data_IF_635265368231
#
_entry.id   IF_635265368231
#
_cell.length_a   1.000
_cell.length_b   1.000
_cell.length_c   1.000
_cell.angle_alpha   90.00
_cell.angle_beta   90.00
_cell.angle_gamma   90.00
#
_symmetry.space_group_name_H-M   'P 1'
#
loop_
_entity.id
_entity.type
_entity.pdbx_description
1 polymer ?
#
# COMPACT_ATOMS: atom_id res chain seq x y z
N UNK A 1 18.42 11.89 6.21
CA UNK A 1 17.38 12.07 7.19
C UNK A 1 16.44 10.86 7.14
N UNK A 2 16.22 9.95 8.16
CA UNK A 2 14.94 9.05 7.84
C UNK A 2 13.63 9.62 8.23
N UNK A 3 13.07 10.12 7.88
CA UNK A 3 11.66 10.45 7.61
C UNK A 3 10.22 9.33 8.03
N UNK A 4 9.53 8.79 8.81
CA UNK A 4 8.50 7.91 8.27
C UNK A 4 9.28 6.75 8.17
N UNK A 5 9.92 5.85 8.65
CA UNK A 5 11.18 5.29 8.28
C UNK A 5 11.42 5.32 6.65
N UNK A 6 11.69 6.63 6.16
CA UNK A 6 11.80 6.59 4.73
C UNK A 6 13.46 7.60 4.61
N UNK A 7 14.20 7.00 4.04
CA UNK A 7 15.52 7.91 3.62
C UNK A 7 14.94 8.70 2.59
N UNK A 8 14.62 9.82 3.01
CA UNK A 8 14.24 11.06 2.22
C UNK A 8 15.13 11.42 1.21
N UNK A 9 16.74 11.73 1.55
CA UNK A 9 17.55 12.26 0.83
C UNK A 9 18.34 10.63 -0.32
N UNK A 10 17.99 9.72 0.23
CA UNK A 10 18.32 8.59 -1.10
C UNK A 10 17.43 8.62 -2.05
N UNK A 11 16.41 8.61 -1.55
CA UNK A 11 15.27 8.79 -2.14
C UNK A 11 14.80 10.24 -2.87
N UNK A 12 15.28 11.25 -2.66
CA UNK A 12 15.11 12.50 -3.49
C UNK A 12 16.56 12.48 -4.68
N UNK A 13 17.89 12.43 -4.55
CA UNK A 13 18.83 11.78 -4.90
C UNK A 13 18.62 10.92 -5.92
N UNK A 14 17.81 9.60 -5.67
CA UNK A 14 17.26 8.67 -6.82
C UNK A 14 16.61 9.40 -8.07
N UNK A 15 15.30 10.22 -7.46
CA UNK A 15 14.62 11.41 -8.22
C UNK A 15 15.50 12.21 -9.25
N UNK A 16 16.77 13.00 -9.00
CA UNK A 16 17.37 13.91 -9.70
C UNK A 16 17.98 13.37 -10.26
N UNK A 17 18.51 11.92 -10.25
CA UNK A 17 19.63 11.30 -11.14
C UNK A 17 19.05 10.14 -12.14
N UNK A 18 17.51 10.63 -12.30
CA UNK A 18 16.83 9.80 -12.87
C UNK A 18 16.90 10.23 -14.31
N UNK A 19 16.79 9.55 -15.49
CA UNK A 19 16.91 10.15 -16.67
C UNK A 19 15.51 9.34 -17.43
N UNK A 20 14.86 9.58 -18.31
CA UNK A 20 13.52 9.14 -18.49
C UNK A 20 13.43 7.45 -19.16
N UNK A 21 14.80 7.03 -19.31
CA UNK A 21 14.52 5.77 -19.30
C UNK A 21 14.72 4.64 -17.78
N UNK A 22 14.60 5.16 -16.66
CA UNK A 22 14.50 4.85 -15.39
C UNK A 22 13.48 4.94 -14.95
N UNK A 23 11.74 5.05 -15.51
CA UNK A 23 10.71 5.34 -14.68
C UNK A 23 10.58 3.56 -14.21
N UNK A 24 11.29 2.52 -14.60
CA UNK A 24 10.18 1.08 -13.89
C UNK A 24 10.99 1.67 -12.95
N UNK A 25 12.26 1.61 -12.62
CA UNK A 25 13.38 1.57 -11.28
C UNK A 25 12.70 2.51 -10.45
N UNK A 26 12.93 3.85 -11.16
CA UNK A 26 12.29 4.55 -9.77
C UNK A 26 10.72 4.22 -9.29
N UNK A 27 9.98 3.68 -10.02
CA UNK A 27 8.54 2.91 -9.66
C UNK A 27 8.60 1.96 -8.28
N UNK A 28 10.15 0.46 -8.84
CA UNK A 28 10.47 -0.54 -7.96
C UNK A 28 11.08 0.46 -6.78
N UNK A 29 11.85 1.49 -6.90
CA UNK A 29 12.47 1.81 -5.91
C UNK A 29 11.82 2.94 -4.99
N UNK A 30 10.35 3.11 -5.28
CA UNK A 30 9.10 3.67 -4.29
C UNK A 30 8.28 2.99 -4.15
N UNK A 31 8.24 1.72 -4.77
CA UNK A 31 7.26 0.45 -4.17
C UNK A 31 7.80 -0.07 -2.59
N UNK A 32 9.00 -0.13 -3.45
CA UNK A 32 9.78 -1.01 -2.08
C UNK A 32 9.96 0.15 -0.47
N UNK A 33 10.72 1.10 -0.74
CA UNK A 33 10.51 2.46 0.24
C UNK A 33 9.51 2.72 0.96
N UNK A 34 8.57 2.32 0.20
CA UNK A 34 6.78 2.82 0.74
C UNK A 34 6.50 1.46 1.58
N UNK A 35 6.38 0.61 1.24
CA UNK A 35 6.90 -0.79 1.76
C UNK A 35 7.22 -0.99 2.89
N UNK A 36 8.59 -1.10 3.20
CA UNK A 36 9.38 -0.95 4.15
C UNK A 36 9.12 0.09 5.25
N UNK A 37 8.50 1.19 4.52
CA UNK A 37 7.96 2.28 5.63
C UNK A 37 6.75 1.73 6.27
N UNK A 38 5.56 1.15 6.03
CA UNK A 38 4.86 0.38 6.31
C UNK A 38 4.75 -0.70 6.93
N UNK A 39 5.78 -1.51 6.66
CA UNK A 39 6.07 -2.51 7.68
C UNK A 39 6.51 -2.36 9.09
N UNK A 40 7.11 -1.06 9.33
CA UNK A 40 7.69 -1.51 11.13
C UNK A 40 6.79 -0.45 11.61
N UNK A 41 5.70 -0.68 10.67
CA UNK A 41 4.35 0.36 12.15
C UNK A 41 3.05 -0.34 12.19
N UNK A 42 2.22 0.06 13.05
CA UNK A 42 0.51 -0.20 12.51
C UNK A 42 0.05 0.75 11.29
N UNK A 43 -0.54 0.04 10.39
CA UNK A 43 -1.15 0.14 9.20
C UNK A 43 -2.85 0.73 9.80
N UNK A 44 -2.31 1.98 10.13
CA UNK A 44 -3.40 3.01 10.06
C UNK A 44 -3.64 4.47 9.23
N UNK A 45 -4.68 4.47 8.66
CA UNK A 45 -4.74 5.85 7.71
C UNK A 45 -3.64 6.64 8.06
N UNK A 46 -3.55 7.32 9.52
CA UNK A 46 -2.43 8.56 9.55
C UNK A 46 -1.39 8.45 9.56
N UNK A 47 -0.41 6.72 10.12
CA UNK A 47 0.56 6.25 9.63
C UNK A 47 0.69 6.03 7.62
N UNK A 48 0.44 5.80 6.78
CA UNK A 48 -0.14 5.63 5.65
C UNK A 48 -0.06 6.93 5.37
N UNK A 49 -0.68 7.88 5.84
CA UNK A 49 -0.55 9.42 4.53
C UNK A 49 0.94 10.18 5.35
N UNK A 50 1.33 9.80 6.42
CA UNK A 50 2.62 9.89 6.50
C UNK A 50 3.67 10.15 5.87
N UNK A 51 3.18 8.59 5.41
CA UNK A 51 4.50 7.29 4.84
C UNK A 51 4.20 8.09 3.10
N UNK A 52 3.13 8.43 2.45
CA UNK A 52 2.70 8.38 1.47
C UNK A 52 3.20 10.02 1.30
N UNK A 53 3.04 11.16 2.24
CA UNK A 53 3.39 12.49 2.15
C UNK A 53 4.90 12.61 1.69
N UNK A 54 5.89 11.62 2.60
CA UNK A 54 7.00 11.88 2.49
C UNK A 54 8.29 11.52 1.64
N UNK A 55 6.98 10.60 0.71
CA UNK A 55 7.75 9.68 -0.43
C UNK A 55 7.36 10.94 -1.60
N UNK A 56 6.34 11.27 -1.60
CA UNK A 56 5.40 12.13 -2.69
C UNK A 56 6.11 13.81 -2.53
N UNK A 57 6.63 14.36 -1.45
CA UNK A 57 7.76 15.38 -1.07
C UNK A 57 8.75 14.63 -1.54
N UNK A 58 9.08 14.12 -1.54
CA UNK A 58 11.34 13.55 -2.25
C UNK A 58 11.15 13.19 -3.48
N UNK A 59 9.81 12.49 -4.03
CA UNK A 59 9.42 12.92 -5.88
C UNK A 59 9.56 14.06 -6.13
N UNK A 60 8.78 15.19 -5.79
CA UNK A 60 8.79 16.91 -6.04
C UNK A 60 9.69 16.96 -5.86
N UNK A 61 10.96 17.48 -4.87
CA UNK A 61 11.93 17.91 -4.47
C UNK A 61 13.55 17.61 -5.77
N UNK A 62 13.13 15.68 -5.46
CA UNK A 62 14.04 15.44 -6.87
C UNK A 62 13.48 15.54 -8.07
N UNK A 63 12.76 15.48 -8.71
CA UNK A 63 12.06 16.10 -9.74
C UNK A 63 12.63 17.06 -10.31
N UNK A 64 12.25 18.70 -9.17
CA UNK A 64 12.19 19.51 -9.58
C UNK A 64 13.89 20.10 -9.51
N UNK A 65 14.67 19.49 -8.93
CA UNK A 65 16.45 19.32 -8.99
C UNK A 65 17.04 18.78 -10.57
N UNK A 66 15.93 17.88 -11.21
CA UNK A 66 16.39 17.37 -12.14
C UNK A 66 16.43 18.12 -13.77
N UNK A 67 17.46 17.63 -14.18
CA UNK A 67 17.77 18.68 -15.57
C UNK A 67 16.79 18.27 -16.61
N UNK A 68 15.76 17.75 -16.58
CA UNK A 68 14.70 16.82 -17.31
C UNK A 68 13.54 17.59 -17.75
N UNK A 69 13.32 17.74 -18.92
CA UNK A 69 11.98 18.00 -19.84
C UNK A 69 10.91 17.96 -19.17
N UNK A 70 9.87 19.39 -19.11
CA UNK A 70 8.66 19.07 -18.37
C UNK A 70 7.99 17.57 -18.25
N UNK A 71 8.17 16.79 -19.73
CA UNK A 71 7.56 16.05 -20.02
C UNK A 71 8.03 14.27 -19.27
N UNK A 72 8.87 14.86 -19.36
CA UNK A 72 9.95 13.85 -18.56
C UNK A 72 9.78 13.34 -17.18
N UNK A 73 9.76 14.89 -16.94
CA UNK A 73 9.79 14.87 -15.03
C UNK A 73 8.24 14.63 -14.96
N UNK A 74 6.99 14.58 -15.87
CA UNK A 74 5.63 14.04 -15.47
C UNK A 74 5.38 12.61 -15.96
N UNK A 75 6.53 12.02 -16.30
CA UNK A 75 6.41 10.38 -16.70
C UNK A 75 7.13 9.82 -14.92
N UNK A 76 8.21 10.70 -14.84
CA UNK A 76 8.80 10.30 -13.89
C UNK A 76 7.71 9.98 -12.16
N UNK A 77 7.25 11.31 -12.14
CA UNK A 77 5.93 11.66 -10.97
C UNK A 77 4.63 10.51 -10.89
N UNK A 78 4.69 10.03 -12.50
CA UNK A 78 3.43 9.64 -12.77
C UNK A 78 4.30 7.49 -12.49
N UNK A 79 5.43 7.11 -12.52
CA UNK A 79 5.96 6.64 -12.29
C UNK A 79 5.95 6.16 -10.54
N UNK A 80 6.32 7.38 -9.66
CA UNK A 80 6.43 7.11 -8.16
C UNK A 80 5.06 7.19 -7.81
N UNK A 81 3.83 7.73 -8.18
CA UNK A 81 2.45 7.42 -8.14
C UNK A 81 2.27 6.08 -8.09
N UNK A 82 2.63 5.38 -9.12
CA UNK A 82 2.22 4.01 -9.56
C UNK A 82 3.14 3.21 -8.87
N UNK A 83 4.24 3.41 -8.23
CA UNK A 83 5.18 2.60 -6.81
C UNK A 83 4.13 2.75 -5.62
N UNK A 84 3.73 4.09 -5.06
CA UNK A 84 2.78 4.40 -3.91
C UNK A 84 1.55 3.69 -4.23
N UNK A 85 0.83 3.89 -5.26
CA UNK A 85 -0.34 3.10 -5.44
C UNK A 85 -0.05 1.00 -5.58
N UNK A 86 0.95 0.93 -6.02
CA UNK A 86 1.15 -0.51 -5.96
C UNK A 86 1.54 -1.20 -4.51
N UNK A 87 2.62 -0.20 -3.67
CA UNK A 87 2.80 -0.29 -2.22
C UNK A 87 1.08 -0.76 -1.23
N UNK A 88 0.68 0.15 -1.92
CA UNK A 88 -0.57 0.44 -1.20
C UNK A 88 -1.69 -0.87 -1.40
N UNK A 89 -1.77 -1.24 -2.87
CA UNK A 89 -2.31 -2.13 -3.18
C UNK A 89 -1.96 -3.74 -2.19
N UNK A 90 -0.61 -3.98 -2.14
CA UNK A 90 -0.05 -4.85 -1.36
C UNK A 90 -0.79 -4.47 -0.15
N UNK A 91 -0.58 -3.42 0.66
CA UNK A 91 -0.94 -3.28 2.08
C UNK A 91 -2.80 -3.86 1.86
N UNK A 92 -3.54 -3.49 0.90
CA UNK A 92 -4.87 -3.65 1.27
C UNK A 92 -4.80 -5.54 1.30
N UNK A 93 -4.20 -5.94 0.28
CA UNK A 93 -3.91 -7.39 0.17
C UNK A 93 -3.66 -8.21 1.41
N UNK A 94 -2.51 -7.61 1.88
CA UNK A 94 -2.01 -7.62 3.60
C UNK A 94 -3.56 -7.91 4.66
N UNK A 95 -4.19 -6.63 4.74
CA UNK A 95 -5.04 -6.32 5.39
C UNK A 95 -6.23 -6.91 5.01
N UNK A 96 -6.84 -7.54 3.75
CA UNK A 96 -7.46 -8.96 3.54
C UNK A 96 -7.13 -9.93 4.10
N UNK A 97 -5.88 -10.65 3.42
CA UNK A 97 -5.33 -11.88 4.17
C UNK A 97 -5.71 -11.91 5.94
N UNK A 98 -5.51 -10.73 6.40
CA UNK A 98 -5.98 -11.05 7.96
C UNK A 98 -6.98 -11.09 8.49
N UNK A 99 -8.21 -10.44 7.45
CA UNK A 99 -9.40 -10.25 7.71
C UNK A 99 -10.08 -11.67 7.54
N UNK A 100 -9.47 -12.01 6.49
CA UNK A 100 -10.43 -13.34 5.81
C UNK A 100 -9.63 -14.41 7.20
N UNK A 101 -8.69 -14.56 7.81
CA UNK A 101 -8.47 -15.48 8.65
C UNK A 101 -9.18 -15.53 10.06
N UNK A 102 -9.23 -14.26 10.20
CA UNK A 102 -10.74 -13.82 11.14
C UNK A 102 -12.05 -14.12 11.36
N UNK A 103 -12.58 -13.58 9.85
CA UNK A 103 -13.88 -14.37 9.41
C UNK A 103 -13.83 -16.08 9.67
N UNK A 104 -12.90 -16.49 9.00
CA UNK A 104 -12.91 -18.20 8.66
C UNK A 104 -12.74 -18.70 10.29
N UNK A 105 -12.15 -17.75 11.17
CA UNK A 105 -12.42 -18.34 12.72
C UNK A 105 -13.32 -18.08 13.38
N UNK A 106 -14.72 -17.19 12.70
CA UNK A 106 -15.53 -17.32 13.49
C UNK A 106 -16.01 -15.50 13.49
N UNK A 107 -14.77 -14.53 13.47
CA UNK A 107 -15.05 -13.12 13.63
C UNK A 107 -16.34 -13.12 12.77
N UNK A 108 -17.77 -11.77 13.18
CA UNK A 108 -18.08 -10.98 12.65
C UNK A 108 -17.77 -9.50 11.83
N UNK A 109 -18.77 -9.41 10.83
CA UNK A 109 -17.71 -8.30 10.44
C UNK A 109 -18.89 -7.25 11.20
N UNK A 110 -19.13 -7.46 11.70
CA UNK A 110 -20.41 -6.80 13.06
C UNK A 110 -19.04 -6.14 14.17
N UNK A 111 -18.23 -6.94 14.51
CA UNK A 111 -17.33 -6.46 15.24
C UNK A 111 -16.43 -4.88 14.77
N UNK A 112 -16.28 -4.18 15.67
CA UNK A 112 -15.69 -2.82 15.98
C UNK A 112 -14.15 -2.57 14.88
N UNK A 113 -13.22 -3.95 15.49
CA UNK A 113 -12.72 -3.69 15.10
C UNK A 113 -12.16 -3.97 13.38
N UNK A 114 -13.37 -4.93 12.82
CA UNK A 114 -13.40 -5.38 11.78
C UNK A 114 -13.69 -4.42 10.54
N UNK A 115 -15.39 -3.87 10.82
CA UNK A 115 -15.42 -2.75 10.82
C UNK A 115 -14.27 -1.58 10.65
N UNK A 116 -13.60 -1.32 11.38
CA UNK A 116 -12.47 -0.21 11.61
C UNK A 116 -11.65 -0.54 10.30
N UNK A 117 -11.51 -1.75 10.31
CA UNK A 117 -10.34 -1.89 9.48
C UNK A 117 -10.77 -2.44 7.65
N UNK A 118 -12.11 -2.79 7.16
CA UNK A 118 -12.61 -2.26 6.29
C UNK A 118 -12.80 -0.72 5.94
N UNK A 119 -13.19 -0.34 6.87
CA UNK A 119 -13.69 1.21 6.33
C UNK A 119 -12.45 1.94 6.29
N UNK A 120 -11.20 1.15 7.04
CA UNK A 120 -9.34 1.84 6.83
C UNK A 120 -9.41 1.78 5.47
N UNK A 121 -9.41 0.12 4.70
CA UNK A 121 -9.30 -0.41 3.39
C UNK A 121 -10.04 0.65 2.57
N UNK A 122 -11.42 0.90 2.58
CA UNK A 122 -12.06 1.90 2.08
C UNK A 122 -11.27 3.39 1.46
N UNK A 123 -10.79 3.84 2.34
CA UNK A 123 -10.21 4.73 2.66
C UNK A 123 -8.67 5.35 2.08
N UNK A 124 -8.30 3.94 1.68
CA UNK A 124 -6.69 4.32 1.40
C UNK A 124 -6.42 4.91 0.35
N UNK A 125 -7.19 4.40 -0.92
CA UNK A 125 -7.60 5.62 -2.26
C UNK A 125 -7.78 6.98 -1.89
N UNK A 126 -8.30 7.30 -1.02
CA UNK A 126 -8.63 8.34 -0.97
C UNK A 126 -7.38 9.40 -0.28
N UNK A 127 -6.88 8.36 0.37
CA UNK A 127 -5.58 8.85 1.50
C UNK A 127 -4.60 8.91 0.42
N UNK A 128 -4.40 8.21 -0.86
CA UNK A 128 -3.31 8.51 -1.39
C UNK A 128 -3.49 9.82 -2.25
N UNK A 129 -4.64 9.94 -2.80
CA UNK A 129 -5.13 11.30 -3.63
C UNK A 129 -5.01 12.28 -2.32
N UNK A 130 -5.14 12.69 -1.37
CA UNK A 130 -5.04 13.41 -0.19
C UNK A 130 -3.39 14.14 -0.03
N UNK A 131 -2.55 12.59 -0.10
CA UNK A 131 -1.66 12.90 -0.28
C UNK A 131 -0.53 13.60 -1.62
N UNK A 132 -0.99 13.45 -2.87
CA UNK A 132 -0.62 13.69 -3.89
C UNK A 132 -1.05 15.29 -4.32
N UNK A 133 -2.05 15.71 -3.85
CA UNK A 133 -2.62 16.92 -3.69
C UNK A 133 -1.88 17.85 -2.76
N UNK A 134 -1.56 17.36 -1.53
CA UNK A 134 -0.73 17.80 -0.94
C UNK A 134 1.01 17.81 -1.16
N UNK A 135 1.01 17.06 -2.14
CA UNK A 135 2.06 17.01 -2.67
C UNK A 135 2.00 18.10 -3.53
N UNK A 136 1.26 18.33 -4.75
CA UNK A 136 1.24 19.13 -5.41
C UNK A 136 0.84 20.81 -4.92
N UNK A 137 0.27 21.05 -4.30
CA UNK A 137 0.10 22.32 -3.44
C UNK A 137 1.35 22.93 -2.78
N UNK A 138 2.25 22.26 -2.27
CA UNK A 138 3.53 22.61 -1.69
C UNK A 138 4.82 22.25 -2.60
N UNK A 139 4.70 22.20 -4.20
CA UNK A 139 5.63 22.41 -4.68
C UNK A 139 5.86 23.68 -4.94
N UNK A 140 7.14 23.33 -5.75
CA UNK A 140 7.36 24.20 -6.64
C UNK A 140 7.06 25.13 -8.13
N UNK A 141 6.46 25.99 -8.60
CA UNK A 141 5.64 26.36 -9.23
C UNK A 141 5.96 25.99 -10.64
N UNK A 142 6.86 25.50 -10.57
CA UNK A 142 7.49 24.23 -12.59
C UNK A 142 6.99 23.24 -12.00
N UNK A 143 6.65 23.00 -10.95
CA UNK A 143 6.20 21.42 -10.74
C UNK A 143 4.38 21.37 -10.78
N UNK A 144 3.87 22.49 -10.83
CA UNK A 144 2.49 22.53 -10.51
C UNK A 144 1.53 21.75 -11.82
N UNK A 145 2.56 22.52 -12.89
CA UNK A 145 1.89 21.52 -14.24
C UNK A 145 1.92 20.06 -14.59
N UNK A 146 2.89 19.89 -13.98
CA UNK A 146 3.39 18.18 -14.43
C UNK A 146 2.86 17.34 -13.24
N UNK A 147 2.48 18.05 -11.84
CA UNK A 147 1.29 17.10 -10.92
C UNK A 147 -0.01 17.40 -11.38
N UNK A 148 -0.77 18.42 -11.81
CA UNK A 148 -1.91 18.91 -12.25
C UNK A 148 -2.27 17.43 -13.31
N UNK A 149 -1.24 16.97 -14.16
CA UNK A 149 -1.49 16.02 -15.66
C UNK A 149 -1.40 14.59 -14.38
N UNK A 150 -0.65 14.39 -13.83
CA UNK A 150 -0.34 12.94 -13.37
C UNK A 150 -1.76 13.07 -12.60
N UNK A 151 -2.17 14.14 -11.54
CA UNK A 151 -3.14 13.91 -10.40
C UNK A 151 -4.56 13.46 -11.53
N UNK A 152 -4.82 14.57 -12.55
CA UNK A 152 -5.87 14.54 -13.63
C UNK A 152 -5.72 12.66 -14.20
N UNK A 153 -4.43 12.17 -14.69
CA UNK A 153 -4.54 10.97 -14.98
C UNK A 153 -5.02 10.49 -14.09
N UNK A 154 -4.25 9.87 -12.94
CA UNK A 154 -4.75 8.68 -11.81
C UNK A 154 -6.28 8.91 -11.98
N UNK A 155 -6.67 10.06 -11.49
CA UNK A 155 -8.28 10.01 -11.09
C UNK A 155 -8.61 9.85 -12.46
N UNK A 156 -8.66 9.73 -13.47
CA UNK A 156 -9.55 9.38 -14.84
C UNK A 156 -9.63 7.98 -14.89
N UNK A 157 -8.02 7.01 -14.36
CA UNK A 157 -7.87 6.04 -14.74
C UNK A 157 -8.46 5.12 -13.39
N UNK A 158 -8.38 5.41 -12.38
CA UNK A 158 -8.38 5.16 -11.07
C UNK A 158 -7.08 4.00 -10.35
N UNK A 159 -7.13 3.40 -9.63
CA UNK A 159 -5.89 2.96 -8.99
C UNK A 159 -5.73 1.36 -9.04
N UNK A 160 -5.43 0.92 -8.71
CA UNK A 160 -4.87 -0.49 -8.43
C UNK A 160 -5.57 -0.64 -6.74
N UNK A 161 -5.08 0.63 -6.12
CA UNK A 161 -5.87 0.38 -4.27
C UNK A 161 -7.09 0.08 -4.41
N UNK A 162 -7.61 1.33 -5.26
CA UNK A 162 -9.15 1.34 -5.25
C UNK A 162 -10.21 0.11 -5.65
N UNK A 163 -9.50 -0.38 -6.70
CA UNK A 163 -9.93 -1.63 -7.39
C UNK A 163 -9.43 -2.86 -6.74
N UNK A 164 -8.61 -2.84 -5.72
CA UNK A 164 -8.35 -4.24 -5.08
C UNK A 164 -8.98 -3.76 -3.54
N UNK A 165 -9.20 -3.07 -3.48
CA UNK A 165 -10.13 -2.13 -1.79
C UNK A 165 -11.62 -3.04 -1.97
N UNK A 166 -12.39 -2.53 -2.91
CA UNK A 166 -13.64 -2.60 -3.79
C UNK A 166 -13.59 -4.10 -3.89
N UNK A 167 -12.47 -4.90 -4.39
CA UNK A 167 -12.78 -6.46 -4.33
C UNK A 167 -12.16 -7.37 -2.67
N UNK A 168 -11.80 -6.76 -2.38
CA UNK A 168 -11.48 -6.76 -1.13
C UNK A 168 -12.78 -7.04 -0.32
N UNK A 169 -13.55 -5.89 0.07
CA UNK A 169 -14.60 -6.03 0.88
C UNK A 169 -16.09 -6.60 0.37
N UNK A 170 -16.20 -6.78 -1.28
CA UNK A 170 -17.19 -7.78 -1.70
C UNK A 170 -16.66 -8.95 -0.90
N UNK A 171 -15.32 -9.57 -1.57
CA UNK A 171 -15.06 -10.94 -1.17
C UNK A 171 -15.12 -11.41 0.32
N UNK A 172 -15.00 -10.35 1.21
CA UNK A 172 -15.13 -10.29 2.69
C UNK A 172 -16.58 -10.37 3.00
N UNK A 173 -17.61 -9.83 2.47
CA UNK A 173 -18.94 -10.21 2.61
C UNK A 173 -19.36 -11.45 2.30
N UNK A 174 -18.77 -12.00 1.12
CA UNK A 174 -19.30 -12.88 0.52
C UNK A 174 -19.37 -14.30 1.36
N UNK A 175 -17.91 -14.28 2.37
CA UNK A 175 -16.92 -15.22 2.54
C UNK A 175 -17.81 -14.95 4.40
N UNK A 176 -18.10 -13.99 4.95
CA UNK A 176 -19.04 -14.07 6.06
C UNK A 176 -20.77 -14.15 5.87
N UNK A 177 -20.95 -13.93 4.57
CA UNK A 177 -22.74 -14.66 4.38
C UNK A 177 -22.21 -15.83 4.74
N UNK A 178 -21.29 -16.82 3.27
CA UNK A 178 -21.25 -18.20 3.87
C UNK A 178 -20.94 -18.79 4.96
N UNK A 179 -20.24 -18.32 5.61
CA UNK A 179 -19.96 -18.83 7.40
C UNK A 179 -20.98 -18.68 8.16
N UNK A 180 -21.72 -17.74 8.24
CA UNK A 180 -23.76 -17.36 8.53
C UNK A 180 -24.70 -18.66 8.35
N UNK A 181 -24.44 -18.88 6.61
CA UNK A 181 -25.28 -20.26 6.10
C UNK A 181 -24.90 -21.26 6.90
N UNK A 182 -23.53 -21.54 6.84
CA UNK A 182 -22.70 -22.59 7.78
C UNK A 182 -22.96 -23.24 8.79
N UNK A 183 -23.58 -22.16 9.43
CA UNK A 183 -23.52 -22.51 11.10
C UNK A 183 -22.40 -22.36 11.98
N UNK A 184 -21.42 -21.69 11.11
CA UNK A 184 -19.93 -22.16 11.95
C UNK A 184 -19.83 -20.57 12.82
N UNK A 185 -20.40 -20.81 14.02
CA UNK A 185 -20.30 -19.81 15.09
C UNK A 185 -19.57 -20.58 15.89
N UNK A 186 -17.82 -19.84 16.37
CA UNK A 186 -16.89 -20.25 16.99
C UNK A 186 -17.14 -19.05 18.53
N UNK A 187 -17.14 -19.82 19.02
CA UNK A 187 -17.33 -18.86 20.66
C UNK A 187 -16.59 -17.31 20.59
N UNK A 188 -17.23 -16.61 21.19
CA UNK A 188 -16.56 -15.27 21.65
C UNK A 188 -15.18 -15.22 22.12
N UNK A 189 -15.14 -16.31 23.17
CA UNK A 189 -13.49 -15.96 23.50
C UNK A 189 -12.23 -15.86 22.59
N UNK A 190 -12.84 -16.64 21.33
CA UNK A 190 -11.49 -16.58 20.49
C UNK A 190 -11.38 -15.83 19.59
N UNK A 191 -12.17 -14.93 19.47
CA UNK A 191 -11.84 -13.35 19.17
C UNK A 191 -11.34 -12.25 19.16
N UNK A 192 -11.50 -11.95 20.80
CA UNK A 192 -10.58 -11.04 21.92
C UNK A 192 -9.34 -11.51 21.73
N UNK A 193 -8.56 -12.64 21.78
CA UNK A 193 -6.87 -12.92 21.29
C UNK A 193 -6.49 -12.58 19.83
N UNK A 194 -7.31 -13.13 18.76
CA UNK A 194 -7.43 -12.76 17.43
C UNK A 194 -7.43 -11.22 16.61
N UNK A 195 -7.74 -10.08 17.35
CA UNK A 195 -8.01 -8.96 17.24
C UNK A 195 -6.37 -8.06 17.74
N UNK A 196 -6.27 -8.72 18.93
CA UNK A 196 -4.75 -8.36 19.52
C UNK A 196 -3.76 -8.78 18.47
N UNK A 197 -3.90 -9.78 17.72
CA UNK A 197 -2.75 -10.19 17.20
C UNK A 197 -2.85 -10.08 15.69
N UNK A 198 -4.10 -9.24 15.21
CA UNK A 198 -4.19 -8.28 13.71
C UNK A 198 -3.13 -7.61 13.16
N UNK A 199 -3.10 -6.93 14.04
CA UNK A 199 -1.43 -6.05 13.78
C UNK A 199 0.04 -6.62 12.99
N UNK A 200 0.03 -7.65 13.98
CA UNK A 200 1.30 -8.93 13.60
C UNK A 200 1.07 -9.28 12.34
N UNK A 201 -0.02 -10.39 11.97
CA UNK A 201 -0.73 -10.63 10.87
C UNK A 201 -0.79 -9.66 9.89
N UNK A 202 -1.10 -8.44 9.74
CA UNK A 202 -0.95 -7.66 8.80
C UNK A 202 0.64 -7.06 8.37
N UNK A 203 1.75 -6.90 9.39
CA UNK A 203 2.94 -6.59 9.47
C UNK A 203 3.64 -8.04 8.87
N UNK A 204 3.36 -9.57 9.37
CA UNK A 204 4.11 -10.68 8.80
C UNK A 204 3.51 -10.54 7.06
N UNK A 205 2.52 -10.58 7.10
CA UNK A 205 1.81 -10.73 5.62
C UNK A 205 2.34 -9.89 4.63
N UNK A 206 2.69 -8.26 4.82
CA UNK A 206 3.57 -7.03 3.98
C UNK A 206 5.10 -7.72 4.57
N UNK A 207 5.47 -8.18 5.18
CA UNK A 207 7.35 -8.48 5.15
C UNK A 207 6.97 -9.80 4.07
N UNK A 208 6.30 -10.77 4.07
CA UNK A 208 6.61 -11.90 3.19
C UNK A 208 6.70 -11.12 1.72
N UNK A 209 5.29 -10.69 2.01
CA UNK A 209 5.18 -10.15 0.07
C UNK A 209 6.31 -9.16 0.04
N UNK A 210 6.97 -8.11 0.58
CA UNK A 210 8.42 -7.30 0.52
C UNK A 210 8.96 -8.62 -0.09
N UNK A 211 9.66 -9.47 0.83
CA UNK A 211 10.71 -10.53 0.49
C UNK A 211 10.66 -11.06 -0.96
N UNK A 212 9.49 -11.57 -1.04
CA UNK A 212 9.09 -12.15 -2.12
C UNK A 212 9.33 -11.10 -3.77
N UNK A 213 9.07 -9.64 -3.57
CA UNK A 213 9.47 -8.81 -4.47
C UNK A 213 11.27 -9.04 -4.69
N UNK A 214 11.48 -8.61 -3.53
CA UNK A 214 13.39 -8.41 -3.56
C UNK A 214 14.12 -9.57 -4.30
N UNK A 215 13.76 -10.86 -3.92
CA UNK A 215 14.05 -12.70 -4.06
C UNK A 215 13.88 -12.26 -5.90
N UNK A 216 12.91 -11.58 -6.77
CA UNK A 216 12.83 -10.99 -7.95
C UNK A 216 11.46 -12.51 -8.36
N UNK A 217 10.51 -12.50 -7.51
CA UNK A 217 9.20 -13.25 -8.02
C UNK A 217 9.53 -14.68 -7.62
N UNK A 218 10.42 -15.13 -6.92
CA UNK A 218 10.28 -16.95 -6.85
C UNK A 218 9.31 -17.00 -5.95
N UNK A 219 8.62 -18.41 -6.32
CA UNK A 219 7.19 -18.35 -5.48
C UNK A 219 8.07 -19.41 -3.98
N UNK A 220 6.92 -19.06 -3.21
CA UNK A 220 7.96 -19.58 -1.89
C UNK A 220 8.01 -21.26 -1.74
N UNK A 221 8.95 -21.99 -1.84
CA UNK A 221 8.88 -23.92 -1.93
C UNK A 221 7.68 -24.29 -1.71
N UNK A 222 7.27 -24.76 -1.68
CA UNK A 222 6.15 -25.99 -1.69
C UNK A 222 6.77 -26.80 -0.58
N UNK A 223 5.62 -26.63 0.78
CA UNK A 223 6.26 -27.18 1.81
C UNK A 223 6.15 -28.67 1.47
N UNK A 224 7.23 -29.42 1.59
CA UNK A 224 7.09 -30.99 1.55
C UNK A 224 6.63 -31.54 2.65
N UNK A 225 5.39 -32.24 2.21
CA UNK A 225 4.06 -32.87 2.98
C UNK A 225 5.55 -34.12 3.76
N UNK A 226 5.84 -34.18 4.56
CA UNK A 226 6.33 -35.47 4.86
C UNK A 226 5.36 -36.85 5.47
N UNK A 227 5.05 -37.52 4.51
CA UNK A 227 4.46 -38.91 4.66
C UNK A 227 5.69 -39.50 5.41
N UNK A 228 5.00 -40.22 6.55
CA UNK A 228 5.55 -41.24 7.30
C UNK A 228 5.47 -41.61 7.25
N UNK A 229 5.56 -43.17 6.77
CA UNK A 229 5.42 -44.54 6.76
C UNK A 229 4.76 -45.30 7.99
#
# INVERSE_FOLDING_TARGET
MFKHGIDQEALIGKFSDATAKQGEAIRKTVTEATLKALQGRELSLTNIKQVLNTVAKAASTGAAGSALPSADVEALLAKAVAGMDSALEQAVQANRKALQQMVDQGATLRETQVKKALADIEKMEDTLFAALRKAAEGSQASMEGPWAKVLNATQGKGTSTGAQASATITQLMDSAQQNLRDGRSLGLRASQAMFDSYSTLVSGVLIGMSDALQQGGAAPPAAKSSRKK
#
